data_IF_465216913410
#
_entry.id   IF_465216913410
#
_cell.length_a   1.000
_cell.length_b   1.000
_cell.length_c   1.000
_cell.angle_alpha   90.00
_cell.angle_beta   90.00
_cell.angle_gamma   90.00
#
_symmetry.space_group_name_H-M   'P 1'
#
loop_
_entity.id
_entity.type
_entity.pdbx_description
1 polymer ?
#
# COMPACT_ATOMS: atom_id res chain seq x y z
N UNK A 1 15.61 -8.30 -15.35
CA UNK A 1 15.79 -7.63 -14.56
C UNK A 1 17.16 -8.58 -14.71
N UNK A 2 18.59 -7.90 -14.07
CA UNK A 2 19.96 -8.66 -14.33
C UNK A 2 19.65 -9.42 -12.92
N UNK A 3 20.73 -10.34 -13.18
CA UNK A 3 20.72 -11.36 -12.01
C UNK A 3 22.04 -10.54 -10.76
N UNK A 4 22.02 -11.00 -9.56
CA UNK A 4 22.92 -10.63 -8.74
C UNK A 4 24.16 -10.30 -8.75
N UNK A 5 24.69 -11.48 -9.78
CA UNK A 5 25.96 -11.86 -10.20
C UNK A 5 26.83 -11.01 -11.24
N UNK A 6 25.67 -10.35 -11.89
CA UNK A 6 25.59 -9.78 -12.99
C UNK A 6 26.01 -8.46 -12.36
N UNK A 7 25.36 -7.69 -11.37
CA UNK A 7 25.64 -6.49 -11.01
C UNK A 7 26.40 -5.97 -10.40
N UNK A 8 27.01 -4.76 -11.02
CA UNK A 8 28.29 -3.80 -10.77
C UNK A 8 28.47 -3.73 -9.43
N UNK A 9 29.74 -3.95 -8.29
CA UNK A 9 30.23 -3.85 -6.96
C UNK A 9 29.58 -2.59 -6.76
N UNK A 10 29.51 -1.39 -7.19
CA UNK A 10 28.63 -0.41 -6.98
C UNK A 10 27.23 -0.50 -6.92
N UNK A 11 26.38 -1.04 -7.31
CA UNK A 11 25.03 -1.66 -7.54
C UNK A 11 24.36 -2.39 -6.27
N UNK A 12 25.50 -3.70 -6.52
CA UNK A 12 25.56 -4.58 -5.13
C UNK A 12 25.76 -3.71 -4.04
N UNK A 13 26.33 -2.83 -3.79
CA UNK A 13 26.53 -2.30 -2.52
C UNK A 13 25.18 -1.51 -1.75
N UNK A 14 24.66 -0.41 -3.07
CA UNK A 14 23.62 -0.03 -3.05
C UNK A 14 21.95 -1.16 -2.71
N UNK A 15 22.18 -1.98 -3.21
CA UNK A 15 20.85 -2.86 -3.57
C UNK A 15 20.63 -3.26 -2.20
N UNK A 16 22.40 -4.16 -1.74
CA UNK A 16 22.18 -4.74 -0.21
C UNK A 16 21.50 -3.36 0.93
N UNK A 17 22.02 -1.79 0.90
CA UNK A 17 21.62 -1.14 2.01
C UNK A 17 20.43 -1.15 1.59
N UNK A 18 19.50 -1.18 0.57
CA UNK A 18 18.34 -0.84 0.73
C UNK A 18 17.57 -2.09 1.29
N UNK A 19 17.93 -3.23 1.03
CA UNK A 19 17.22 -4.31 1.71
C UNK A 19 17.61 -4.47 3.38
N UNK A 20 18.88 -4.30 3.29
CA UNK A 20 19.12 -3.88 4.86
C UNK A 20 18.40 -2.97 5.89
N UNK A 21 17.65 -1.40 5.11
CA UNK A 21 16.90 -0.64 5.98
C UNK A 21 15.44 -1.85 5.33
N UNK A 22 14.95 -2.36 4.51
CA UNK A 22 13.81 -3.14 4.52
C UNK A 22 13.89 -4.32 5.85
N UNK A 23 14.83 -4.88 5.83
CA UNK A 23 15.11 -5.83 7.15
C UNK A 23 15.06 -5.41 8.38
N UNK A 24 15.83 -4.56 8.68
CA UNK A 24 15.73 -3.67 10.32
C UNK A 24 14.57 -2.79 10.29
N UNK A 25 13.60 -2.33 9.35
CA UNK A 25 11.76 -2.11 9.50
C UNK A 25 10.99 -3.03 9.80
N UNK A 26 11.48 -4.36 9.17
CA UNK A 26 10.56 -5.31 9.44
C UNK A 26 10.78 -6.35 10.52
N UNK A 27 12.44 -6.15 11.33
CA UNK A 27 12.49 -6.42 12.54
C UNK A 27 12.21 -5.41 13.33
N UNK A 28 12.00 -4.21 13.37
CA UNK A 28 11.74 -3.27 14.63
C UNK A 28 10.02 -3.50 14.29
N UNK A 29 9.32 -3.68 13.02
CA UNK A 29 8.06 -4.23 13.50
C UNK A 29 7.38 -5.14 14.24
N UNK A 30 7.93 -6.23 14.05
CA UNK A 30 8.07 -7.42 14.32
C UNK A 30 8.34 -7.62 16.50
N UNK A 31 9.55 -6.54 16.47
CA UNK A 31 9.67 -6.31 18.06
C UNK A 31 8.03 -6.08 18.70
N UNK A 32 8.15 -4.55 17.81
CA UNK A 32 6.76 -3.67 18.28
C UNK A 32 5.53 -4.69 18.58
N UNK A 33 5.15 -5.82 17.30
CA UNK A 33 4.33 -6.27 18.00
C UNK A 33 4.65 -7.61 18.96
N UNK A 34 5.12 -7.86 18.75
CA UNK A 34 6.10 -8.51 20.29
C UNK A 34 5.77 -7.85 21.50
N UNK A 35 5.86 -6.54 21.69
CA UNK A 35 5.79 -6.00 22.72
C UNK A 35 4.21 -5.62 23.04
N UNK A 36 3.37 -5.17 22.13
CA UNK A 36 2.01 -5.69 22.36
C UNK A 36 1.59 -6.93 22.77
N UNK A 37 2.16 -7.94 22.28
CA UNK A 37 1.72 -9.72 22.65
C UNK A 37 1.89 -9.70 24.01
N UNK A 38 3.52 -9.09 24.75
CA UNK A 38 3.99 -9.52 25.73
C UNK A 38 2.58 -9.06 26.93
N UNK A 39 2.44 -7.45 26.35
CA UNK A 39 1.42 -6.95 27.28
C UNK A 39 0.46 -7.45 27.77
N UNK A 40 -0.33 -7.70 26.38
CA UNK A 40 -1.03 -8.75 26.38
C UNK A 40 -1.51 -9.83 27.49
N UNK A 41 -0.03 -10.93 27.50
CA UNK A 41 -0.02 -11.89 28.21
C UNK A 41 0.26 -11.08 29.50
N UNK A 42 1.17 -10.10 30.43
CA UNK A 42 1.56 -9.57 31.44
C UNK A 42 0.11 -9.73 32.18
N UNK A 43 -1.06 -9.48 31.32
CA UNK A 43 -2.10 -8.54 32.03
C UNK A 43 -3.15 -10.38 31.43
N UNK A 44 -2.88 -11.39 31.41
CA UNK A 44 -3.54 -12.54 31.17
C UNK A 44 -4.84 -12.20 30.40
N UNK A 45 -4.70 -11.64 29.37
CA UNK A 45 -5.49 -10.78 28.26
C UNK A 45 -5.22 -11.94 26.78
N UNK A 46 -4.19 -11.95 27.12
CA UNK A 46 -3.67 -12.66 25.87
C UNK A 46 -4.87 -14.49 25.42
N UNK A 47 -4.78 -15.01 26.73
CA UNK A 47 -6.15 -16.07 25.98
C UNK A 47 -7.20 -16.24 25.56
N UNK A 48 -7.83 -14.54 25.79
CA UNK A 48 -8.53 -14.11 25.28
C UNK A 48 -8.84 -13.11 24.27
N UNK A 49 -7.78 -13.08 23.58
CA UNK A 49 -7.64 -11.73 22.71
C UNK A 49 -7.53 -12.86 21.09
N UNK A 50 -8.14 -12.28 19.83
CA UNK A 50 -8.15 -13.39 18.98
C UNK A 50 -7.23 -11.72 17.94
N UNK A 51 -5.76 -12.72 17.51
CA UNK A 51 -4.95 -11.49 16.56
C UNK A 51 -4.87 -11.74 15.46
N UNK A 52 -4.99 -10.99 14.54
CA UNK A 52 -4.73 -10.92 13.30
C UNK A 52 -3.84 -10.14 12.74
N UNK A 53 -2.58 -10.83 12.20
CA UNK A 53 -1.75 -10.10 11.41
C UNK A 53 -1.78 -10.50 9.78
N UNK A 54 -1.67 -9.24 9.11
CA UNK A 54 -1.75 -9.26 7.68
C UNK A 54 -0.83 -7.92 6.66
N UNK A 55 -0.48 -8.51 5.91
CA UNK A 55 -0.17 -7.43 4.77
C UNK A 55 -1.17 -7.01 4.17
N UNK A 56 -1.19 -5.75 3.81
CA UNK A 56 -2.07 -5.06 3.02
C UNK A 56 -2.05 -5.09 1.39
N UNK A 57 -0.51 -5.78 0.50
CA UNK A 57 -0.44 -5.96 -0.28
C UNK A 57 1.20 -6.54 -0.69
N UNK A 58 0.94 -7.12 -1.72
CA UNK A 58 2.36 -7.84 -2.34
C UNK A 58 3.35 -6.67 -2.16
N UNK A 59 4.96 -7.21 -2.60
CA UNK A 59 5.89 -6.53 -2.42
C UNK A 59 5.55 -5.32 -3.23
N UNK A 60 6.53 -3.85 -2.64
CA UNK A 60 6.47 -2.93 -3.46
C UNK A 60 7.17 -2.97 -4.62
N UNK A 61 6.76 -2.42 -5.91
CA UNK A 61 7.71 -1.76 -7.17
C UNK A 61 8.27 -0.96 -6.98
N UNK A 62 7.47 0.17 -6.29
CA UNK A 62 7.79 1.81 -6.63
C UNK A 62 9.29 2.17 -6.71
N UNK A 63 10.17 1.67 -6.04
CA UNK A 63 11.72 1.70 -6.44
C UNK A 63 12.15 1.56 -7.86
N UNK A 64 11.56 0.71 -8.73
CA UNK A 64 11.66 0.60 -9.69
C UNK A 64 13.11 0.00 -10.31
N UNK A 65 13.93 -0.25 -11.34
CA UNK A 65 15.01 -0.89 -11.31
C UNK A 65 16.35 -0.63 -10.77
N UNK A 66 16.45 0.31 -10.36
CA UNK A 66 17.95 0.72 -9.68
C UNK A 66 17.07 1.48 -7.66
N UNK A 67 16.16 0.81 -7.73
CA UNK A 67 15.75 1.59 -5.93
C UNK A 67 15.68 3.31 -6.16
N UNK A 68 14.75 3.55 -5.24
CA UNK A 68 14.86 5.21 -5.03
C UNK A 68 15.17 5.89 -3.26
N UNK A 69 15.53 6.68 -3.25
CA UNK A 69 15.88 7.38 -2.41
C UNK A 69 14.74 8.35 -1.65
N UNK A 70 14.05 8.70 -2.88
CA UNK A 70 12.64 9.02 -2.26
C UNK A 70 11.67 8.58 -3.54
N UNK A 71 10.90 8.09 -3.24
CA UNK A 71 9.24 7.69 -3.71
C UNK A 71 8.42 8.81 -4.66
N UNK A 72 8.60 9.92 -4.15
CA UNK A 72 7.76 10.99 -4.83
C UNK A 72 8.18 11.38 -6.31
N UNK A 73 9.88 11.03 -6.51
CA UNK A 73 10.31 11.04 -8.09
C UNK A 73 9.70 11.04 -8.91
N UNK A 74 8.76 9.98 -9.42
CA UNK A 74 8.19 9.39 -10.36
C UNK A 74 7.23 10.58 -10.96
N UNK A 75 6.61 11.02 -9.65
CA UNK A 75 5.56 12.23 -9.72
C UNK A 75 6.13 13.23 -10.57
N UNK A 76 7.26 13.30 -10.14
CA UNK A 76 7.61 15.19 -10.85
C UNK A 76 9.03 14.26 -11.73
N UNK A 77 9.11 13.28 -12.46
CA UNK A 77 9.63 12.92 -13.74
C UNK A 77 11.31 13.01 -13.63
N UNK A 78 11.47 12.67 -12.09
CA UNK A 78 12.83 12.80 -11.62
C UNK A 78 13.82 11.19 -12.01
N UNK A 79 15.04 11.17 -12.52
CA UNK A 79 15.50 9.86 -12.66
C UNK A 79 16.28 9.71 -11.15
N UNK A 80 16.45 8.66 -11.31
CA UNK A 80 17.15 7.42 -10.21
C UNK A 80 18.40 7.01 -10.68
N UNK A 81 19.43 7.19 -9.79
CA UNK A 81 20.78 6.44 -10.22
C UNK A 81 21.18 5.53 -9.24
N UNK A 82 22.35 4.43 -9.26
CA UNK A 82 23.16 4.07 -8.65
C UNK A 82 23.82 5.17 -7.78
N UNK A 83 24.38 6.04 -8.37
CA UNK A 83 25.50 6.99 -8.20
C UNK A 83 25.06 7.82 -7.69
N UNK A 84 24.11 8.34 -7.11
CA UNK A 84 23.37 9.03 -6.08
C UNK A 84 23.18 8.55 -4.78
N UNK A 85 22.44 7.27 -4.90
CA UNK A 85 22.38 6.29 -3.68
C UNK A 85 23.75 5.53 -3.34
N UNK A 86 24.73 5.43 -4.14
CA UNK A 86 26.00 5.28 -3.43
C UNK A 86 26.23 6.47 -2.49
N UNK A 87 26.12 7.71 -3.57
CA UNK A 87 26.80 9.14 -2.60
C UNK A 87 26.04 9.20 -1.46
N UNK A 88 24.85 8.57 -1.08
CA UNK A 88 23.85 8.95 0.18
C UNK A 88 23.73 7.65 0.67
N UNK A 89 24.82 6.73 1.07
CA UNK A 89 23.75 4.89 1.00
C UNK A 89 23.87 5.72 2.47
N UNK A 90 25.05 6.10 3.26
CA UNK A 90 24.25 6.18 4.61
C UNK A 90 23.16 6.58 5.00
N UNK A 91 22.60 7.27 4.35
CA UNK A 91 21.17 7.85 4.53
C UNK A 91 19.59 6.84 4.57
N UNK A 92 20.31 5.75 3.65
CA UNK A 92 19.22 4.63 3.49
C UNK A 92 19.30 4.07 4.50
N UNK A 93 17.12 4.08 4.92
CA UNK A 93 16.69 3.65 5.95
C UNK A 93 16.97 4.68 7.16
N UNK A 94 17.74 5.80 6.95
CA UNK A 94 17.63 7.00 8.04
C UNK A 94 16.45 8.03 7.97
N UNK A 95 16.01 8.71 8.71
CA UNK A 95 15.43 10.30 9.14
C UNK A 95 15.08 10.63 7.82
N UNK A 96 16.15 10.99 6.78
CA UNK A 96 16.10 11.88 6.37
C UNK A 96 15.92 11.29 4.36
N UNK A 97 15.27 10.26 4.08
CA UNK A 97 15.04 9.32 3.22
C UNK A 97 13.55 8.92 3.43
N UNK A 98 12.96 8.76 1.99
CA UNK A 98 11.80 7.83 1.77
C UNK A 98 12.28 6.81 0.78
N UNK A 99 12.97 5.66 1.73
CA UNK A 99 13.48 4.90 0.01
C UNK A 99 12.46 3.64 -0.05
N UNK A 100 12.75 3.66 -1.31
CA UNK A 100 12.39 1.91 -1.81
C UNK A 100 13.19 1.19 -2.80
N UNK A 101 13.38 -0.35 -2.18
CA UNK A 101 14.32 -1.24 -2.83
C UNK A 101 13.89 -1.41 -4.80
N UNK A 102 15.09 -1.52 -5.13
CA UNK A 102 15.00 -2.12 -6.46
C UNK A 102 13.96 -3.74 -6.74
N UNK A 103 13.44 -3.01 -8.08
CA UNK A 103 12.95 -4.77 -8.70
C UNK A 103 13.14 -6.02 -8.35
N UNK A 104 14.48 -6.21 -8.32
CA UNK A 104 15.34 -7.52 -7.95
C UNK A 104 14.89 -8.21 -6.71
N UNK A 105 14.70 -6.95 -5.63
CA UNK A 105 13.97 -7.51 -4.30
C UNK A 105 13.00 -7.81 -4.11
N UNK A 106 11.63 -6.73 -5.24
CA UNK A 106 10.13 -6.94 -4.84
C UNK A 106 9.87 -8.09 -5.37
N UNK A 107 10.87 -8.94 -6.74
CA UNK A 107 10.86 -10.23 -6.84
C UNK A 107 10.85 -11.00 -6.13
N UNK A 108 12.10 -10.91 -5.52
CA UNK A 108 12.76 -12.18 -4.25
C UNK A 108 11.75 -11.82 -3.32
N UNK A 109 10.75 -11.02 -2.90
CA UNK A 109 9.93 -10.75 -1.73
C UNK A 109 8.62 -10.92 -2.03
N UNK A 110 8.65 -11.33 -3.41
CA UNK A 110 6.86 -12.63 -3.86
C UNK A 110 7.47 -13.51 -4.06
N UNK A 111 8.66 -14.05 -4.27
CA UNK A 111 9.05 -15.34 -4.64
C UNK A 111 7.96 -16.76 -3.80
N UNK A 112 7.26 -17.39 -4.45
CA UNK A 112 7.19 -17.60 -6.02
C UNK A 112 6.30 -17.08 -6.63
N UNK A 113 5.36 -15.88 -6.54
CA UNK A 113 4.19 -15.53 -7.04
C UNK A 113 4.80 -14.51 -7.94
N UNK A 114 3.81 -14.46 -9.24
CA UNK A 114 4.19 -13.00 -10.25
C UNK A 114 3.81 -12.44 -9.81
N UNK A 115 4.29 -11.00 -10.64
CA UNK A 115 3.86 -9.63 -10.54
C UNK A 115 4.33 -9.45 -9.17
N UNK A 116 3.30 -7.55 -8.57
CA UNK A 116 3.55 -7.29 -7.13
C UNK A 116 2.69 -5.99 -7.19
N UNK A 117 2.85 -5.21 -6.13
CA UNK A 117 1.71 -4.19 -5.54
C UNK A 117 0.91 -3.47 -6.81
N UNK A 118 -0.61 -3.43 -7.05
CA UNK A 118 -0.84 -2.35 -7.40
C UNK A 118 -1.60 -3.61 -8.87
N UNK A 119 -1.17 -4.65 -9.32
CA UNK A 119 -1.24 -5.71 -9.88
C UNK A 119 -1.82 -6.87 -9.33
N UNK A 120 -3.05 -7.70 -10.13
CA UNK A 120 -3.92 -8.67 -9.56
C UNK A 120 -3.52 -9.61 -10.06
N UNK A 121 -2.62 -10.46 -10.00
CA UNK A 121 -1.96 -11.61 -10.26
C UNK A 121 -1.70 -11.83 -8.70
N UNK A 122 -1.05 -13.15 -8.29
CA UNK A 122 -0.78 -13.59 -6.71
C UNK A 122 0.45 -12.70 -6.10
N UNK A 123 1.48 -12.22 -7.14
CA UNK A 123 2.42 -11.77 -6.48
C UNK A 123 2.02 -9.91 -6.05
N UNK A 124 0.69 -9.47 -5.72
CA UNK A 124 0.24 -8.39 -5.31
C UNK A 124 -1.06 -8.86 -4.32
N UNK A 125 -1.46 -9.30 -4.47
CA UNK A 125 -2.76 -10.03 -3.67
C UNK A 125 -3.07 -11.17 -2.95
N UNK A 126 -1.88 -11.90 -2.81
CA UNK A 126 -1.37 -13.12 -1.74
C UNK A 126 -0.32 -12.74 -0.91
N UNK A 127 -1.13 -12.51 0.16
CA UNK A 127 -0.15 -11.63 1.29
C UNK A 127 -0.34 -12.69 1.97
N UNK A 128 0.64 -12.75 3.08
CA UNK A 128 0.85 -13.87 4.52
C UNK A 128 -0.30 -12.71 5.73
N UNK A 129 -1.11 -14.09 5.95
CA UNK A 129 -1.84 -13.86 7.33
C UNK A 129 -1.70 -14.96 8.37
N UNK A 130 -1.80 -14.49 9.77
CA UNK A 130 -1.69 -14.71 10.75
C UNK A 130 -2.99 -14.69 11.45
N UNK A 131 -3.01 -15.89 11.93
CA UNK A 131 -4.13 -15.52 13.19
C UNK A 131 -4.06 -16.78 14.12
N UNK A 132 -3.89 -15.92 15.53
CA UNK A 132 -3.70 -16.83 16.69
C UNK A 132 -5.04 -16.41 17.86
N UNK A 133 -5.39 -17.28 18.33
CA UNK A 133 -6.54 -17.43 19.26
C UNK A 133 -6.54 -18.79 19.85
N UNK A 134 -5.90 -18.29 21.32
CA UNK A 134 -5.57 -19.48 22.35
C UNK A 134 -7.25 -20.21 22.59
N UNK A 135 -6.71 -21.54 22.10
CA UNK A 135 -8.38 -22.54 22.72
C UNK A 135 -9.27 -22.24 21.54
N UNK A 136 -9.26 -21.98 20.36
CA UNK A 136 -9.68 -21.76 19.39
C UNK A 136 -8.96 -22.42 17.74
N UNK A 137 -7.80 -22.22 18.03
CA UNK A 137 -6.97 -23.37 17.14
C UNK A 137 -6.47 -24.51 17.54
N UNK A 138 -6.79 -25.84 16.71
CA UNK A 138 -6.69 -27.17 17.67
C UNK A 138 -5.10 -27.38 17.61
N UNK A 139 -4.70 -26.70 16.13
CA UNK A 139 -3.28 -26.95 15.86
C UNK A 139 -2.25 -25.82 15.54
N UNK A 140 -1.83 -25.50 16.75
CA UNK A 140 -0.99 -24.18 16.36
C UNK A 140 0.28 -24.32 15.54
N UNK A 141 0.31 -23.60 14.99
CA UNK A 141 1.48 -23.53 13.74
C UNK A 141 0.85 -24.32 12.08
N UNK A 142 -0.54 -24.81 12.17
CA UNK A 142 -0.94 -25.08 11.17
C UNK A 142 -1.39 -24.09 10.53
N UNK A 143 -1.46 -24.52 8.96
CA UNK A 143 -1.33 -24.07 7.56
C UNK A 143 -3.14 -24.36 7.22
N UNK A 144 -3.64 -22.96 6.83
CA UNK A 144 -4.72 -23.13 6.37
C UNK A 144 -4.51 -23.01 4.60
N UNK A 145 -5.41 -23.44 3.67
CA UNK A 145 -5.78 -23.18 2.43
C UNK A 145 -6.96 -22.77 1.61
N UNK A 146 -7.79 -22.31 2.46
CA UNK A 146 -9.04 -22.72 2.18
C UNK A 146 -8.91 -20.80 1.88
N UNK A 147 -9.45 -20.48 0.43
CA UNK A 147 -9.47 -18.92 -0.11
C UNK A 147 -9.94 -17.75 0.70
N UNK A 148 -9.11 -17.11 1.27
CA UNK A 148 -9.65 -15.94 2.31
C UNK A 148 -9.05 -14.65 1.70
N UNK A 149 -9.90 -13.73 1.96
CA UNK A 149 -10.09 -11.96 1.00
C UNK A 149 -9.93 -11.29 2.99
N UNK A 150 -8.89 -9.92 2.40
CA UNK A 150 -9.03 -8.93 3.40
C UNK A 150 -10.74 -8.64 3.73
N UNK A 151 -11.72 -8.29 3.91
CA UNK A 151 -12.93 -8.37 3.50
C UNK A 151 -13.84 -9.27 4.48
N UNK A 152 -13.13 -10.32 4.70
CA UNK A 152 -13.42 -11.23 5.42
C UNK A 152 -13.08 -11.13 7.12
N UNK A 153 -12.17 -10.66 7.18
CA UNK A 153 -11.81 -9.86 8.36
C UNK A 153 -12.45 -9.52 9.60
N UNK A 154 -13.66 -8.52 8.95
CA UNK A 154 -14.79 -8.13 9.57
C UNK A 154 -15.80 -8.58 9.99
N UNK A 155 -16.41 -9.64 9.14
CA UNK A 155 -17.51 -10.86 9.11
C UNK A 155 -16.88 -11.80 10.46
N UNK A 156 -15.41 -11.84 10.23
CA UNK A 156 -15.32 -12.93 11.26
C UNK A 156 -14.66 -12.50 12.71
N UNK A 157 -14.67 -11.32 12.85
CA UNK A 157 -14.42 -10.66 14.38
C UNK A 157 -15.90 -10.28 14.62
N UNK A 158 -16.64 -10.07 14.26
CA UNK A 158 -17.84 -9.84 14.29
C UNK A 158 -19.23 -11.33 14.52
N UNK A 159 -18.44 -12.26 14.10
CA UNK A 159 -18.85 -14.01 14.45
C UNK A 159 -17.91 -14.69 15.28
N UNK A 160 -16.78 -14.23 15.50
CA UNK A 160 -15.92 -14.04 16.83
C UNK A 160 -16.56 -13.44 18.47
N UNK A 161 -16.72 -12.33 18.06
CA UNK A 161 -17.90 -11.49 18.74
C UNK A 161 -18.81 -11.75 19.60
N UNK A 162 -19.79 -12.86 18.69
CA UNK A 162 -21.06 -13.34 18.83
C UNK A 162 -21.83 -12.13 18.50
N UNK A 163 -22.08 -11.13 17.55
CA UNK A 163 -22.35 -9.73 17.19
C UNK A 163 -22.90 -10.07 15.90
N UNK A 164 -24.06 -10.03 15.73
CA UNK A 164 -25.18 -9.07 14.66
C UNK A 164 -24.73 -8.63 13.87
N UNK A 165 -24.45 -7.93 12.61
CA UNK A 165 -24.13 -6.79 11.85
C UNK A 165 -25.36 -6.26 12.36
N UNK A 166 -26.20 -4.51 12.20
CA UNK A 166 -27.19 -4.11 12.68
C UNK A 166 -27.23 -3.50 10.85
N UNK A 167 -28.70 -3.89 10.36
CA UNK A 167 -29.05 -3.28 9.09
C UNK A 167 -28.82 -1.51 9.07
N UNK A 168 -29.48 -0.83 10.27
CA UNK A 168 -29.63 0.22 10.63
C UNK A 168 -28.50 0.53 11.91
N UNK A 169 -28.14 2.01 11.64
CA UNK A 169 -26.95 2.15 12.86
C UNK A 169 -27.30 3.96 12.87
N UNK A 170 -27.56 4.41 13.82
CA UNK A 170 -28.16 5.44 14.05
C UNK A 170 -28.81 5.92 13.06
N UNK A 171 -30.10 5.71 12.46
CA UNK A 171 -31.07 6.12 11.56
C UNK A 171 -29.74 5.55 10.03
N UNK A 172 -29.17 5.90 9.87
CA UNK A 172 -28.61 5.24 8.57
C UNK A 172 -28.31 2.93 8.39
N UNK A 173 -28.94 3.59 7.38
CA UNK A 173 -29.04 2.36 6.55
C UNK A 173 -28.03 1.47 6.11
N UNK A 174 -27.26 0.08 6.32
CA UNK A 174 -26.08 -0.04 6.56
C UNK A 174 -25.53 -0.85 5.01
N UNK A 175 -24.84 -0.73 4.60
CA UNK A 175 -24.76 -1.61 3.28
C UNK A 175 -24.63 -3.44 3.73
N UNK A 176 -25.01 -4.73 3.35
CA UNK A 176 -24.51 -5.41 3.24
C UNK A 176 -22.82 -5.96 3.50
N UNK A 177 -22.18 -6.72 4.16
CA UNK A 177 -21.02 -6.79 4.40
C UNK A 177 -20.79 -7.72 3.36
N UNK A 178 -19.55 -7.52 2.42
CA UNK A 178 -19.50 -8.33 1.40
C UNK A 178 -18.68 -9.82 1.31
N UNK A 179 -18.03 -9.19 2.94
CA UNK A 179 -17.01 -10.44 3.72
C UNK A 179 -17.68 -11.87 3.83
N UNK A 180 -17.44 -12.88 4.18
CA UNK A 180 -17.38 -14.10 4.48
C UNK A 180 -16.92 -14.79 5.62
N UNK A 181 -17.54 -15.08 7.24
CA UNK A 181 -16.22 -15.29 8.20
C UNK A 181 -15.58 -16.53 7.94
N UNK A 182 -14.27 -16.57 8.22
CA UNK A 182 -13.25 -17.74 7.65
C UNK A 182 -13.92 -18.45 9.39
N UNK A 183 -13.56 -18.44 10.19
CA UNK A 183 -13.92 -18.71 11.73
C UNK A 183 -14.06 -19.57 11.57
N UNK A 184 -14.89 -20.66 10.86
CA UNK A 184 -14.82 -22.49 10.81
C UNK A 184 -13.20 -22.51 10.28
N UNK A 185 -12.82 -22.05 9.53
CA UNK A 185 -11.49 -22.85 9.14
C UNK A 185 -9.97 -21.97 10.46
N UNK A 186 -10.65 -21.31 10.93
CA UNK A 186 -9.92 -21.37 12.37
C UNK A 186 -9.79 -22.62 13.22
N UNK A 187 -11.14 -22.90 13.27
CA UNK A 187 -11.66 -24.06 14.37
C UNK A 187 -11.43 -25.50 13.93
N UNK A 188 -11.37 -25.80 12.37
CA UNK A 188 -11.21 -26.69 11.70
C UNK A 188 -10.93 -26.34 10.80
N UNK A 189 -9.22 -27.15 10.57
CA UNK A 189 -8.59 -27.13 9.33
C UNK A 189 -9.04 -28.09 8.07
N UNK A 190 -10.31 -28.42 8.44
CA UNK A 190 -10.79 -29.77 7.21
C UNK A 190 -12.17 -29.05 6.79
N UNK A 191 -12.78 -27.51 7.47
CA UNK A 191 -13.37 -26.56 7.24
C UNK A 191 -13.46 -26.66 5.86
N UNK A 192 -14.99 -26.89 5.29
CA UNK A 192 -14.53 -26.23 3.87
C UNK A 192 -14.64 -24.58 3.26
N UNK A 193 -14.19 -24.10 2.11
CA UNK A 193 -13.84 -23.08 1.65
C UNK A 193 -15.26 -22.27 2.37
N UNK A 194 -15.09 -21.07 3.15
CA UNK A 194 -16.20 -19.55 3.45
C UNK A 194 -16.13 -18.75 1.99
N UNK A 195 -15.60 -18.93 1.17
CA UNK A 195 -15.88 -17.63 -0.10
C UNK A 195 -15.43 -18.96 -1.15
N UNK A 196 -16.13 -18.61 -2.28
CA UNK A 196 -15.99 -19.46 -3.71
C UNK A 196 -16.16 -18.56 -4.51
N UNK A 197 -16.02 -17.26 -4.59
CA UNK A 197 -16.11 -15.91 -5.62
C UNK A 197 -15.20 -14.76 -5.54
N UNK A 198 -14.26 -14.59 -5.59
CA UNK A 198 -14.12 -12.57 -5.31
C UNK A 198 -13.34 -12.03 -6.97
N UNK A 199 -13.70 -11.30 -7.32
CA UNK A 199 -13.29 -10.24 -8.01
C UNK A 199 -12.44 -9.35 -7.65
N UNK A 200 -11.21 -8.82 -8.43
CA UNK A 200 -10.59 -7.91 -7.71
C UNK A 200 -10.36 -6.87 -9.26
N UNK A 201 -10.12 -5.76 -9.07
CA UNK A 201 -10.14 -4.62 -10.17
C UNK A 201 -9.09 -3.81 -9.35
N UNK A 202 -7.90 -3.20 -10.17
CA UNK A 202 -6.87 -2.26 -9.73
C UNK A 202 -6.05 -1.88 -11.39
N UNK A 203 -6.36 -0.48 -11.19
CA UNK A 203 -6.07 0.20 -12.45
C UNK A 203 -6.43 -0.53 -13.65
N UNK A 204 -6.83 -1.11 -13.88
CA UNK A 204 -7.72 -1.46 -15.50
C UNK A 204 -7.21 -3.51 -15.13
N UNK A 205 -5.82 -3.56 -14.10
CA UNK A 205 -5.93 -4.87 -14.10
C UNK A 205 -7.33 -5.49 -13.53
N UNK A 206 -7.48 -6.72 -14.23
CA UNK A 206 -8.98 -7.70 -13.61
C UNK A 206 -8.74 -8.55 -13.01
N UNK A 207 -9.12 -9.51 -12.53
CA UNK A 207 -9.48 -10.96 -12.00
C UNK A 207 -10.88 -11.18 -11.05
N UNK A 208 -10.81 -12.63 -11.51
CA UNK A 208 -11.58 -13.55 -10.62
C UNK A 208 -11.40 -14.72 -9.86
N UNK A 209 -11.19 -14.88 -8.93
CA UNK A 209 -11.17 -15.78 -8.72
C UNK A 209 -13.04 -17.22 -8.05
N UNK A 210 -12.46 -18.07 -8.80
CA UNK A 210 -14.06 -18.74 -8.59
C UNK A 210 -13.63 -20.28 -8.71
N UNK A 211 -14.12 -20.80 -7.94
CA UNK A 211 -14.40 -22.67 -6.79
C UNK A 211 -12.46 -22.68 -7.30
N UNK A 212 -11.69 -22.42 -6.89
CA UNK A 212 -10.03 -22.87 -7.05
C UNK A 212 -9.51 -22.32 -8.35
N UNK A 213 -10.33 -22.00 -9.23
CA UNK A 213 -9.80 -21.46 -10.77
C UNK A 213 -9.55 -19.59 -10.88
N UNK A 214 -8.53 -19.21 -11.10
CA UNK A 214 -8.38 -17.80 -11.06
C UNK A 214 -8.36 -17.02 -12.89
N UNK A 215 -8.71 -16.21 -13.27
CA UNK A 215 -8.91 -15.45 -14.76
C UNK A 215 -8.51 -14.40 -13.93
N UNK A 216 -7.12 -14.12 -14.77
CA UNK A 216 -7.17 -12.67 -14.84
C UNK A 216 -6.13 -11.96 -16.09
N UNK A 217 -6.26 -11.02 -15.92
CA UNK A 217 -5.65 -9.28 -17.01
C UNK A 217 -4.38 -9.18 -16.41
N UNK A 218 -3.51 -8.57 -17.33
CA UNK A 218 -2.21 -7.60 -16.96
C UNK A 218 -2.85 -6.09 -17.91
N UNK A 219 -2.68 -5.41 -17.27
CA UNK A 219 -2.65 -3.94 -18.00
C UNK A 219 -1.81 -2.99 -17.62
N UNK A 220 -0.82 -2.49 -18.45
CA UNK A 220 0.20 -1.76 -18.05
C UNK A 220 -0.11 -0.33 -17.48
N UNK A 221 -0.22 0.29 -16.74
CA UNK A 221 0.28 1.53 -15.49
C UNK A 221 0.36 2.67 -16.40
N UNK A 222 -0.71 3.61 -16.86
CA UNK A 222 -0.84 5.08 -17.61
C UNK A 222 -0.31 4.82 -19.60
N UNK A 223 -0.59 3.39 -19.75
CA UNK A 223 -0.85 2.81 -20.99
C UNK A 223 -2.12 3.63 -21.52
N UNK A 224 -1.96 4.94 -22.33
CA UNK A 224 -3.46 5.15 -22.31
C UNK A 224 -3.25 4.79 -23.97
N UNK A 225 -2.73 4.08 -24.78
CA UNK A 225 -2.89 3.78 -26.25
C UNK A 225 -3.52 2.49 -26.37
N UNK A 226 -3.16 1.30 -25.36
CA UNK A 226 -4.21 0.49 -25.41
C UNK A 226 -5.14 0.52 -24.56
N UNK A 227 -6.17 -0.46 -25.24
CA UNK A 227 -7.87 -0.42 -24.88
C UNK A 227 -7.59 -1.44 -23.80
N UNK A 228 -8.16 -0.90 -22.27
CA UNK A 228 -8.25 -2.69 -21.54
C UNK A 228 -9.48 -3.75 -22.54
N UNK A 229 -10.01 -3.54 -23.08
CA UNK A 229 -11.34 -4.72 -23.80
C UNK A 229 -10.39 -5.53 -24.58
N UNK A 230 -9.16 -4.95 -25.14
CA UNK A 230 -7.70 -6.13 -25.38
C UNK A 230 -7.01 -6.80 -24.98
N UNK A 231 -6.64 -6.39 -23.45
CA UNK A 231 -6.45 -7.10 -22.68
C UNK A 231 -6.49 -8.64 -22.87
N UNK A 232 -5.06 -9.82 -22.78
CA UNK A 232 -5.62 -11.09 -22.62
C UNK A 232 -6.22 -11.45 -21.34
N UNK A 233 -6.88 -12.05 -21.21
CA UNK A 233 -7.34 -12.88 -20.26
C UNK A 233 -6.49 -13.87 -19.99
N UNK A 234 -5.84 -14.73 -19.02
CA UNK A 234 -4.93 -15.94 -18.56
C UNK A 234 -6.10 -16.73 -17.61
N UNK A 235 -6.00 -17.99 -17.77
CA UNK A 235 -6.59 -19.06 -16.59
C UNK A 235 -5.87 -19.57 -15.94
N UNK A 236 -6.12 -19.89 -14.64
CA UNK A 236 -5.59 -20.64 -13.92
C UNK A 236 -5.81 -21.59 -12.67
N UNK A 237 -5.63 -22.78 -12.73
CA UNK A 237 -6.35 -23.61 -11.26
C UNK A 237 -5.26 -23.42 -10.48
N UNK A 238 -5.84 -22.41 -9.21
CA UNK A 238 -4.31 -22.60 -8.17
C UNK A 238 -4.71 -23.49 -6.87
N UNK A 239 -5.25 -24.42 -7.30
CA UNK A 239 -5.31 -26.00 -6.32
C UNK A 239 -3.94 -26.38 -6.88
N UNK A 240 -3.71 -26.56 -8.18
CA UNK A 240 -2.22 -26.94 -8.34
C UNK A 240 -1.61 -26.08 -8.82
N UNK A 241 -1.71 -25.08 -9.61
CA UNK A 241 -0.43 -24.07 -9.49
C UNK A 241 -1.06 -22.51 -8.95
N UNK A 242 -0.32 -22.39 -7.56
CA UNK A 242 -1.06 -21.33 -6.99
C UNK A 242 0.52 -20.06 -7.51
N UNK A 243 1.59 -20.24 -8.40
CA UNK A 243 2.31 -19.39 -8.86
C UNK A 243 1.82 -18.93 -10.03
N UNK A 244 0.67 -19.28 -10.73
CA UNK A 244 0.10 -18.71 -11.81
C UNK A 244 0.79 -19.08 -13.29
N UNK A 245 1.68 -20.30 -13.48
CA UNK A 245 2.93 -20.37 -14.27
C UNK A 245 2.53 -20.72 -15.66
N UNK A 246 1.13 -21.88 -15.21
CA UNK A 246 0.61 -22.42 -16.78
C UNK A 246 -0.73 -21.93 -17.26
N UNK A 247 -0.76 -21.47 -18.02
CA UNK A 247 -1.96 -20.29 -18.71
C UNK A 247 -3.04 -21.41 -19.57
N UNK A 248 -3.89 -21.87 -18.56
CA UNK A 248 -4.85 -22.74 -19.29
C UNK A 248 -6.14 -22.59 -20.15
N UNK A 249 -5.73 -20.77 -20.10
CA UNK A 249 -6.97 -20.16 -21.26
C UNK A 249 -6.44 -20.95 -22.79
N UNK A 250 -5.97 -21.52 -23.70
CA UNK A 250 -6.36 -22.10 -24.39
C UNK A 250 -6.55 -23.80 -24.54
N UNK A 251 -6.73 -24.26 -23.81
CA UNK A 251 -6.78 -26.02 -23.20
C UNK A 251 -8.38 -25.63 -22.67
N UNK A 252 -8.83 -24.79 -21.73
CA UNK A 252 -10.22 -24.53 -21.53
C UNK A 252 -10.99 -23.14 -21.90
N UNK A 253 -10.96 -23.02 -22.78
CA UNK A 253 -11.74 -21.57 -23.60
C UNK A 253 -12.74 -21.44 -23.11
N UNK A 254 -13.94 -22.40 -22.57
CA UNK A 254 -15.14 -22.53 -22.63
C UNK A 254 -15.24 -21.67 -20.82
N UNK A 255 -14.46 -22.65 -19.72
CA UNK A 255 -13.87 -22.18 -19.17
C UNK A 255 -13.85 -20.97 -18.57
N UNK A 256 -12.68 -20.55 -19.40
CA UNK A 256 -12.32 -18.93 -19.19
C UNK A 256 -13.27 -17.99 -19.52
N UNK A 257 -14.16 -18.39 -20.40
CA UNK A 257 -15.19 -17.67 -20.97
C UNK A 257 -16.58 -17.58 -19.95
N UNK A 258 -16.63 -18.23 -19.43
CA UNK A 258 -17.86 -18.60 -18.04
C UNK A 258 -17.10 -17.74 -16.52
N UNK A 259 -15.78 -17.52 -16.83
CA UNK A 259 -14.87 -16.78 -15.51
C UNK A 259 -15.11 -15.37 -15.75
N UNK A 260 -14.59 -14.77 -17.16
CA UNK A 260 -15.03 -13.60 -17.68
C UNK A 260 -16.26 -13.54 -17.53
N UNK A 261 -17.25 -13.62 -17.90
CA UNK A 261 -18.70 -13.62 -17.68
C UNK A 261 -19.25 -13.14 -16.29
N UNK A 262 -18.53 -14.06 -15.39
CA UNK A 262 -19.05 -13.70 -13.90
C UNK A 262 -17.92 -12.68 -13.38
N UNK A 263 -17.22 -12.40 -14.03
CA UNK A 263 -16.10 -10.90 -13.34
C UNK A 263 -17.16 -9.97 -13.96
N UNK A 264 -17.72 -9.90 -15.13
CA UNK A 264 -18.54 -8.64 -15.53
C UNK A 264 -19.97 -8.70 -14.12
N UNK A 265 -20.52 -9.48 -14.00
CA UNK A 265 -21.59 -9.97 -13.00
C UNK A 265 -21.36 -9.07 -11.89
N UNK A 266 -19.87 -10.00 -11.31
CA UNK A 266 -19.51 -9.42 -10.15
C UNK A 266 -18.79 -8.05 -9.84
N UNK A 267 -18.72 -7.48 -11.07
CA UNK A 267 -18.36 -6.20 -11.28
C UNK A 267 -18.90 -4.86 -11.47
N UNK A 268 -20.27 -5.46 -11.74
CA UNK A 268 -21.10 -4.31 -11.83
C UNK A 268 -22.22 -4.42 -10.62
N UNK A 269 -22.21 -5.35 -10.05
CA UNK A 269 -22.96 -5.87 -8.80
C UNK A 269 -22.01 -5.05 -7.67
N UNK A 270 -20.81 -4.90 -8.08
CA UNK A 270 -19.84 -3.92 -6.66
C UNK A 270 -19.57 -2.94 -7.56
N UNK A 271 -19.93 -2.23 -8.64
CA UNK A 271 -19.88 -0.55 -8.76
C UNK A 271 -18.61 -0.75 -9.14
N UNK A 272 -18.13 -1.44 -9.67
CA UNK A 272 -16.55 -1.40 -10.77
C UNK A 272 -16.61 -0.42 -11.74
N UNK A 273 -18.20 -0.60 -12.81
CA UNK A 273 -17.88 -0.26 -13.42
C UNK A 273 -18.83 1.26 -13.44
N UNK A 274 -18.15 1.97 -14.68
CA UNK A 274 -17.01 2.00 -15.66
C UNK A 274 -15.64 1.66 -15.32
N UNK A 275 -15.06 0.73 -16.03
CA UNK A 275 -13.58 0.61 -15.81
C UNK A 275 -12.69 2.13 -15.68
N UNK A 276 -11.57 2.75 -14.80
CA UNK A 276 -11.06 4.05 -15.00
C UNK A 276 -9.78 3.64 -15.47
N UNK A 277 -8.56 3.38 -15.95
CA UNK A 277 -7.49 3.29 -15.91
C UNK A 277 -6.61 4.15 -16.01
N UNK A 278 -7.18 5.76 -15.70
CA UNK A 278 -6.40 6.95 -15.63
C UNK A 278 -6.10 7.31 -14.38
N UNK A 279 -5.03 5.73 -13.75
CA UNK A 279 -4.23 6.05 -12.59
C UNK A 279 -4.04 7.18 -12.11
N UNK A 280 -4.55 7.74 -10.83
CA UNK A 280 -3.89 8.82 -9.97
C UNK A 280 -4.07 10.18 -10.33
N UNK A 281 -4.72 10.21 -11.63
CA UNK A 281 -5.87 11.66 -12.11
C UNK A 281 -6.95 11.71 -11.26
N UNK A 282 -7.47 10.82 -9.97
CA UNK A 282 -7.86 11.48 -8.79
C UNK A 282 -6.87 12.33 -7.51
N UNK A 283 -5.57 11.94 -7.73
CA UNK A 283 -4.74 12.52 -7.28
C UNK A 283 -4.75 14.03 -7.28
N UNK A 284 -4.33 14.16 -8.30
CA UNK A 284 -4.01 15.69 -9.10
C UNK A 284 -5.55 16.08 -9.07
N UNK A 285 -7.05 15.86 -9.75
CA UNK A 285 -7.81 16.07 -10.39
C UNK A 285 -8.65 16.85 -8.43
N UNK A 286 -9.01 17.74 -8.82
CA UNK A 286 -10.12 18.76 -7.41
C UNK A 286 -11.41 17.56 -6.96
N UNK A 287 -11.17 16.80 -5.79
CA UNK A 287 -12.24 16.07 -5.38
C UNK A 287 -13.18 17.11 -4.21
N UNK A 288 -14.50 16.81 -4.77
CA UNK A 288 -15.39 17.50 -3.73
C UNK A 288 -14.58 17.91 -2.48
N UNK A 289 -14.14 18.87 -2.11
CA UNK A 289 -14.45 19.07 -0.65
C UNK A 289 -15.19 18.74 0.47
N UNK A 290 -15.20 18.67 1.75
CA UNK A 290 -16.35 18.32 2.68
C UNK A 290 -16.51 20.02 3.46
N UNK A 291 -15.39 20.66 2.76
CA UNK A 291 -14.89 22.14 3.50
C UNK A 291 -15.46 23.05 2.62
N UNK A 292 -16.09 24.33 2.43
CA UNK A 292 -16.35 25.11 1.76
C UNK A 292 -15.02 25.94 1.23
N UNK A 293 -15.20 26.75 -0.28
CA UNK A 293 -13.71 27.10 -0.34
C UNK A 293 -13.22 28.33 0.16
N UNK A 294 -12.34 28.27 0.98
CA UNK A 294 -11.86 29.14 1.18
C UNK A 294 -10.81 30.20 0.93
N UNK A 295 -10.85 31.80 0.72
CA UNK A 295 -9.88 32.86 0.37
C UNK A 295 -8.71 32.74 1.31
N UNK A 296 -8.78 32.52 2.58
CA UNK A 296 -8.26 33.07 3.45
C UNK A 296 -8.10 32.19 4.39
N UNK A 297 -6.47 31.58 4.61
CA UNK A 297 -6.14 30.45 6.36
C UNK A 297 -5.73 31.08 6.92
N UNK A 298 -5.85 30.88 8.10
CA UNK A 298 -5.26 31.04 9.46
C UNK A 298 -4.84 29.97 9.85
N UNK A 299 -2.93 30.00 10.34
CA UNK A 299 -2.19 29.43 10.87
C UNK A 299 -2.18 29.62 12.39
N UNK A 300 -2.00 29.52 13.28
CA UNK A 300 -1.21 29.83 14.90
C UNK A 300 -0.03 28.90 15.07
N UNK A 301 0.84 29.57 16.00
CA UNK A 301 1.84 28.86 16.24
C UNK A 301 1.62 27.83 17.30
N UNK A 302 2.82 26.86 17.80
CA UNK A 302 1.91 25.56 18.85
C UNK A 302 0.82 24.85 18.44
N UNK A 303 0.21 24.74 17.25
CA UNK A 303 -0.67 23.53 16.81
C UNK A 303 0.36 22.41 16.32
N UNK A 304 -0.81 21.35 16.45
CA UNK A 304 -0.63 20.35 15.62
C UNK A 304 -0.76 20.73 14.19
N UNK A 305 0.68 19.83 13.03
CA UNK A 305 0.71 20.08 11.87
C UNK A 305 -0.88 20.08 11.23
N UNK A 306 -0.96 20.78 10.48
CA UNK A 306 -1.85 21.30 9.47
C UNK A 306 -1.95 20.03 8.34
N UNK A 307 -3.07 19.38 8.10
CA UNK A 307 -3.07 18.61 6.94
C UNK A 307 -3.00 18.83 5.60
N UNK A 308 -2.30 18.23 4.45
CA UNK A 308 -2.05 19.00 3.27
C UNK A 308 -3.91 19.40 2.42
N UNK A 309 -4.65 18.25 2.43
CA UNK A 309 -6.24 18.59 2.23
C UNK A 309 -6.92 19.50 2.24
N UNK A 310 -6.11 20.38 3.53
CA UNK A 310 -7.46 21.41 4.61
C UNK A 310 -6.21 22.76 4.38
N UNK A 311 -4.98 22.69 4.28
CA UNK A 311 -3.98 23.69 4.21
C UNK A 311 -4.15 24.27 2.37
N UNK A 312 -3.73 25.70 2.72
CA UNK A 312 -3.66 26.31 1.29
C UNK A 312 -2.63 25.70 0.33
N UNK A 313 -3.77 25.28 -0.97
CA UNK A 313 -3.17 24.59 -1.67
C UNK A 313 -2.67 25.54 -2.77
N UNK A 314 -1.15 25.55 -3.20
CA UNK A 314 0.04 26.36 -3.79
C UNK A 314 0.31 25.66 -4.73
N UNK A 315 -0.36 23.86 -4.92
CA UNK A 315 0.39 22.85 -6.16
C UNK A 315 0.04 23.60 -7.42
N UNK A 316 0.99 23.82 -8.10
CA UNK A 316 1.10 24.20 -9.47
C UNK A 316 0.68 26.03 -9.84
N UNK A 317 0.67 26.57 -8.54
CA UNK A 317 0.55 27.82 -8.67
C UNK A 317 1.54 28.89 -8.70
N UNK A 318 1.98 30.11 -9.07
CA UNK A 318 2.44 30.82 -8.87
C UNK A 318 2.11 31.64 -7.62
N UNK A 319 3.12 32.11 -6.43
CA UNK A 319 2.58 32.75 -5.39
C UNK A 319 3.80 33.53 -4.88
N UNK A 320 3.26 34.37 -3.69
CA UNK A 320 4.11 35.36 -3.13
C UNK A 320 4.29 35.02 -1.95
N UNK A 321 4.77 34.59 -1.14
CA UNK A 321 5.01 35.31 0.40
C UNK A 321 5.79 36.19 0.87
N UNK A 322 5.02 37.36 1.92
CA UNK A 322 5.01 38.28 2.20
C UNK A 322 5.04 37.63 3.55
N UNK A 323 6.19 38.33 4.76
CA UNK A 323 6.60 38.28 5.96
C UNK A 323 6.55 39.28 7.14
N UNK A 324 6.23 39.45 7.66
CA UNK A 324 6.36 40.84 8.47
C UNK A 324 6.62 39.90 9.80
N UNK A 325 8.00 40.15 10.40
CA UNK A 325 8.47 39.80 11.28
C UNK A 325 9.17 40.37 12.71
N UNK A 326 9.55 39.95 13.45
CA UNK A 326 9.30 41.26 14.72
C UNK A 326 10.94 40.27 15.45
N UNK A 327 12.02 40.96 15.08
CA UNK A 327 13.36 40.38 15.34
C UNK A 327 13.57 40.92 16.80
N UNK A 328 13.98 40.45 17.78
CA UNK A 328 14.39 41.07 19.05
C UNK A 328 15.61 41.84 18.83
N UNK A 329 16.13 42.52 19.51
CA UNK A 329 17.55 42.83 19.54
C UNK A 329 18.31 41.96 20.18
N UNK A 330 19.56 41.93 19.09
CA UNK A 330 20.34 40.59 19.03
C UNK A 330 21.48 41.67 19.49
N UNK A 331 21.87 41.36 21.10
CA UNK A 331 22.75 42.43 21.78
C UNK A 331 23.99 41.14 21.61
N UNK A 332 24.81 41.54 20.58
CA UNK A 332 26.09 40.44 20.16
C UNK A 332 25.39 38.93 20.00
N UNK A 333 23.80 38.92 19.87
CA UNK A 333 23.70 37.20 19.68
C UNK A 333 23.72 36.67 18.07
N UNK A 334 23.69 35.95 17.69
CA UNK A 334 24.18 35.59 16.36
C UNK A 334 22.68 35.96 15.90
N UNK A 335 22.53 35.81 14.48
CA UNK A 335 21.85 36.69 13.34
C UNK A 335 20.55 35.73 13.72
N UNK A 336 19.32 36.20 13.22
CA UNK A 336 18.46 35.31 13.56
C UNK A 336 18.51 33.76 12.36
N UNK A 337 17.88 32.71 13.14
CA UNK A 337 17.68 31.66 12.24
C UNK A 337 16.51 30.77 12.34
N UNK A 338 16.01 30.23 11.23
CA UNK A 338 14.62 29.44 11.26
C UNK A 338 13.54 29.48 10.65
N UNK A 339 12.90 28.47 10.57
CA UNK A 339 11.52 28.31 9.72
C UNK A 339 10.54 29.54 10.47
N UNK A 340 10.25 30.39 9.12
CA UNK A 340 8.69 31.15 9.08
C UNK A 340 7.90 30.50 8.18
N UNK A 341 7.62 29.87 7.50
CA UNK A 341 6.49 29.25 6.72
C UNK A 341 7.24 27.80 6.24
N UNK A 342 6.41 26.71 6.63
CA UNK A 342 7.24 25.24 5.82
C UNK A 342 5.76 24.63 4.84
N UNK A 343 5.59 24.51 3.89
CA UNK A 343 5.09 23.30 3.58
C UNK A 343 5.80 22.31 2.97
N UNK A 344 5.44 20.99 3.09
CA UNK A 344 6.40 19.89 3.15
C UNK A 344 6.32 19.03 4.02
N UNK A 345 7.50 18.40 3.49
CA UNK A 345 8.56 17.58 4.44
C UNK A 345 9.33 17.31 4.03
N UNK A 346 10.41 16.17 4.81
CA UNK A 346 11.78 16.05 4.21
C UNK A 346 11.90 15.32 2.34
N UNK A 347 10.65 14.96 2.02
CA UNK A 347 10.35 14.65 0.66
C UNK A 347 9.58 15.42 -0.38
N UNK A 348 9.94 16.97 0.26
CA UNK A 348 9.72 17.86 -1.02
C UNK A 348 8.27 18.77 -0.59
N UNK A 349 8.29 19.93 -1.33
CA UNK A 349 7.58 21.09 -0.53
C UNK A 349 8.30 22.17 -0.77
N UNK A 350 8.33 23.31 0.28
CA UNK A 350 8.62 24.53 0.51
C UNK A 350 9.12 24.99 1.23
N UNK A 351 9.88 25.79 2.39
CA UNK A 351 10.26 26.59 3.26
C UNK A 351 10.78 28.14 2.87
N UNK A 352 10.07 28.86 3.49
CA UNK A 352 10.15 30.65 3.48
C UNK A 352 11.13 30.15 5.35
N UNK A 353 12.76 30.65 5.23
CA UNK A 353 13.35 31.02 6.06
C UNK A 353 14.40 31.77 6.49
N UNK A 354 14.85 31.86 7.28
CA UNK A 354 16.36 32.52 7.63
C UNK A 354 17.04 32.24 8.20
N UNK A 355 17.98 31.64 7.59
CA UNK A 355 19.31 31.09 7.48
C UNK A 355 20.61 32.27 6.95
N UNK A 356 21.92 32.00 7.73
CA UNK A 356 22.86 33.32 7.33
C UNK A 356 22.72 34.45 8.02
N UNK A 357 21.51 35.22 8.68
CA UNK A 357 20.94 36.36 8.50
C UNK A 357 20.11 36.96 7.43
N UNK A 358 19.84 35.69 6.23
CA UNK A 358 19.46 36.25 5.32
C UNK A 358 17.99 35.19 4.78
N UNK A 359 17.18 36.28 3.89
CA UNK A 359 15.82 35.48 3.71
C UNK A 359 15.90 34.43 2.99
N UNK A 360 15.64 33.04 2.93
CA UNK A 360 15.60 31.92 1.85
C UNK A 360 14.35 31.63 1.39
N UNK A 361 14.39 31.19 0.53
CA UNK A 361 12.94 30.62 -0.04
C UNK A 361 13.50 29.25 -0.60
N UNK A 362 13.35 27.98 -0.38
CA UNK A 362 14.21 26.71 -1.27
C UNK A 362 12.66 26.11 -1.46
N UNK A 363 12.68 25.17 -2.74
CA UNK A 363 11.40 24.68 -2.96
C UNK A 363 12.57 23.31 -3.52
N UNK A 364 11.84 21.98 -2.70
CA UNK A 364 12.61 20.94 -2.80
C UNK A 364 11.55 19.68 -4.08
#
# INVERSE_FOLDING_TARGET
>A
MPAWDDLSPRARAVYARYMEAFAAFLSHTDEQIGRLVAHLDERGELERTLVVVCSDNGASSEGGPTGSLNDNRPWNLLGRTVGEALDAIDEIGGPRRHTNYPWGWTVAGNTPFRRWKREVHNGGIADPMIVHWPGHVPDPGGVRHQFTHAIDVAPTILAACGIEPPDVLDGVPQRHLDGVSFLAAVEDPAAPEHRTTQYFEMFGCCALYHDGYKAVTFHELQDAAHPLAEDRWELYDLRTDPTELVDLAADEPERLAAMVERFWVEAEANGVLPLDQRAFSDLVAERPRGVAPRQRYEYRPHTAPVPEDVAVNVRNRRHVVTATVEVGATDGAAAPQGALLVQGSVLGGWSFHVAGGELVYEHD
#
